data_IF_993435361791
#
_entry.id   IF_993435361791
#
_cell.length_a   1.000
_cell.length_b   1.000
_cell.length_c   1.000
_cell.angle_alpha   90.00
_cell.angle_beta   90.00
_cell.angle_gamma   90.00
#
_symmetry.space_group_name_H-M   'P 1'
#
loop_
_entity.id
_entity.type
_entity.pdbx_description
1 polymer ?
#
# COMPACT_ATOMS: atom_id res chain seq x y z
N UNK A 1 54.19 16.92 53.23
CA UNK A 1 53.38 17.11 52.45
C UNK A 1 52.89 16.57 51.18
N UNK A 2 52.12 15.62 50.78
CA UNK A 2 51.48 15.29 49.46
C UNK A 2 50.30 15.42 48.72
N UNK A 3 50.24 16.36 48.00
CA UNK A 3 48.80 16.87 47.10
C UNK A 3 48.41 15.51 46.06
N UNK A 4 47.24 15.46 46.89
CA UNK A 4 46.75 14.20 45.80
C UNK A 4 46.15 14.72 44.63
N UNK A 5 46.10 14.97 43.46
CA UNK A 5 44.94 15.73 42.61
C UNK A 5 44.52 14.42 42.19
N UNK A 6 43.09 14.44 42.62
CA UNK A 6 42.32 13.78 41.49
C UNK A 6 41.74 14.16 40.34
N UNK A 7 42.28 13.58 39.43
CA UNK A 7 41.52 13.92 37.83
C UNK A 7 39.94 13.19 37.72
N UNK A 8 38.89 14.17 37.62
CA UNK A 8 37.86 13.82 37.16
C UNK A 8 37.89 13.41 35.78
N UNK A 9 37.45 12.12 35.34
CA UNK A 9 37.32 11.92 34.05
C UNK A 9 35.73 11.81 33.41
N UNK A 10 35.76 12.79 33.16
CA UNK A 10 34.05 13.27 32.74
C UNK A 10 33.52 12.20 31.51
N UNK A 11 33.29 11.00 31.58
CA UNK A 11 33.04 10.41 30.84
C UNK A 11 31.51 11.09 30.10
N UNK A 12 31.69 12.02 28.47
CA UNK A 12 31.00 12.32 27.98
C UNK A 12 29.62 11.16 27.44
N UNK A 13 28.83 10.83 27.92
CA UNK A 13 27.78 9.79 27.24
C UNK A 13 27.86 10.69 26.01
N UNK A 14 27.74 10.45 24.88
CA UNK A 14 27.69 10.41 23.27
C UNK A 14 26.08 9.64 23.06
N UNK A 15 25.22 10.37 23.50
CA UNK A 15 23.89 9.33 23.24
C UNK A 15 23.23 9.52 21.87
N UNK A 16 24.04 8.79 21.08
CA UNK A 16 23.98 8.52 19.25
C UNK A 16 22.50 8.58 18.98
N UNK A 17 21.42 9.97 18.94
CA UNK A 17 20.63 9.69 17.98
C UNK A 17 20.43 8.79 16.88
N UNK A 18 20.33 7.35 17.19
CA UNK A 18 20.01 7.13 15.85
C UNK A 18 18.89 7.66 15.05
N UNK A 19 19.12 7.91 14.27
CA UNK A 19 18.10 8.86 12.95
C UNK A 19 17.46 7.43 12.63
N UNK A 20 16.11 7.75 12.38
CA UNK A 20 14.99 6.93 11.57
C UNK A 20 15.61 6.54 10.30
N UNK A 21 15.54 5.47 9.51
CA UNK A 21 16.25 5.59 8.20
C UNK A 21 15.70 5.03 7.28
N UNK A 22 14.93 4.47 5.92
CA UNK A 22 14.30 4.15 5.36
C UNK A 22 14.86 1.85 5.43
N UNK A 23 16.01 1.53 6.16
CA UNK A 23 16.50 0.72 6.32
C UNK A 23 16.18 0.09 8.23
N UNK A 24 16.17 1.05 8.88
CA UNK A 24 16.12 0.85 10.37
C UNK A 24 15.02 1.68 10.35
N UNK A 25 13.35 1.50 9.74
CA UNK A 25 12.13 2.49 10.16
C UNK A 25 11.64 2.60 11.91
N UNK A 26 11.22 3.69 12.22
CA UNK A 26 10.77 4.27 13.37
C UNK A 26 8.94 4.51 13.45
N UNK A 27 8.70 3.92 14.44
CA UNK A 27 6.92 4.19 14.83
C UNK A 27 6.93 6.48 14.84
N UNK A 28 6.51 6.55 13.97
CA UNK A 28 5.99 8.19 14.01
C UNK A 28 6.79 8.92 13.00
N UNK A 29 7.82 8.14 12.43
CA UNK A 29 8.69 8.82 11.18
C UNK A 29 7.90 8.23 10.08
N UNK A 30 8.56 7.09 9.50
CA UNK A 30 8.33 5.92 8.46
C UNK A 30 7.14 5.27 8.58
N UNK A 31 7.10 5.48 9.85
CA UNK A 31 5.11 4.26 9.66
C UNK A 31 4.69 4.73 11.21
N UNK A 32 3.35 4.06 11.06
CA UNK A 32 2.09 4.65 12.17
C UNK A 32 2.08 3.01 12.88
N UNK A 33 1.40 2.81 13.48
CA UNK A 33 0.43 1.83 14.19
C UNK A 33 -0.64 1.40 14.49
N UNK A 34 -1.48 0.95 14.29
CA UNK A 34 -2.95 0.98 14.49
C UNK A 34 -2.87 0.38 15.98
N UNK A 35 -4.11 1.60 16.20
CA UNK A 35 -4.20 1.01 17.75
C UNK A 35 -5.29 0.11 17.98
N UNK A 36 -6.42 -0.51 16.72
CA UNK A 36 -6.77 -1.67 16.58
C UNK A 36 -5.81 -2.23 15.83
N UNK A 37 -5.57 -3.67 15.66
CA UNK A 37 -4.69 -4.32 14.74
C UNK A 37 -6.15 -4.87 13.85
N UNK A 38 -5.99 -5.27 12.42
CA UNK A 38 -7.10 -5.62 11.93
C UNK A 38 -6.87 -7.14 12.00
N UNK A 39 -7.57 -8.08 11.48
CA UNK A 39 -7.87 -9.51 11.31
C UNK A 39 -7.09 -9.72 9.67
N UNK A 40 -5.72 -10.58 10.25
CA UNK A 40 -5.33 -10.73 8.60
C UNK A 40 -5.80 -12.33 7.86
N UNK A 41 -5.58 -12.29 6.60
CA UNK A 41 -5.84 -13.79 6.53
C UNK A 41 -4.73 -14.19 6.51
N UNK A 42 -3.49 -13.95 6.37
CA UNK A 42 -2.51 -14.77 6.11
C UNK A 42 -2.07 -16.12 7.39
N UNK A 43 -2.07 -17.03 6.67
CA UNK A 43 -1.68 -18.61 7.69
C UNK A 43 -0.16 -18.98 7.29
N UNK A 44 -0.15 -19.09 8.94
CA UNK A 44 1.55 -19.01 9.66
C UNK A 44 2.10 -18.72 9.30
N UNK A 45 3.55 -18.92 8.94
CA UNK A 45 4.74 -17.46 8.97
C UNK A 45 4.56 -16.26 8.13
N UNK A 46 3.50 -16.36 7.10
CA UNK A 46 3.48 -15.73 6.19
C UNK A 46 2.99 -14.63 6.89
N UNK A 47 3.20 -13.14 5.86
CA UNK A 47 2.61 -12.07 6.45
C UNK A 47 2.07 -11.45 5.19
N UNK A 48 0.58 -10.83 6.15
CA UNK A 48 -0.13 -10.05 4.90
C UNK A 48 0.34 -8.70 4.75
N UNK A 49 -0.06 -8.23 3.58
CA UNK A 49 0.42 -6.65 3.58
C UNK A 49 -0.27 -6.31 2.22
N UNK A 50 -1.59 -5.48 3.22
CA UNK A 50 -2.51 -4.67 2.22
C UNK A 50 -2.33 -3.27 1.93
N UNK A 51 -2.54 -3.06 0.63
CA UNK A 51 -2.19 -1.73 -0.54
C UNK A 51 -3.56 -1.44 -0.66
N UNK A 52 -3.65 0.09 0.01
CA UNK A 52 -4.65 1.01 -0.23
C UNK A 52 -4.25 1.65 -1.45
N UNK A 53 -5.14 1.80 -2.80
CA UNK A 53 -4.85 1.96 -3.98
C UNK A 53 -6.32 2.81 -4.57
N UNK A 54 -5.91 3.62 -5.46
CA UNK A 54 -6.46 4.16 -7.12
C UNK A 54 -6.08 4.06 -8.13
N UNK A 55 -6.64 4.34 -9.08
CA UNK A 55 -6.24 3.74 -10.37
C UNK A 55 -6.36 5.11 -11.15
N UNK A 56 -6.63 6.20 -10.48
CA UNK A 56 -6.29 7.82 -11.19
C UNK A 56 -5.17 8.66 -10.17
N UNK A 57 -5.01 7.65 -9.04
CA UNK A 57 -3.83 7.79 -7.95
C UNK A 57 -2.28 7.79 -9.57
N UNK A 58 -1.71 9.21 -9.06
CA UNK A 58 -0.57 9.14 -9.86
C UNK A 58 1.06 8.78 -8.99
N UNK A 59 0.91 8.58 -7.43
CA UNK A 59 1.72 8.11 -6.71
C UNK A 59 1.50 6.72 -6.55
N UNK A 60 0.55 5.94 -6.69
CA UNK A 60 0.25 4.85 -6.86
C UNK A 60 0.75 4.19 -8.29
N UNK A 61 0.69 4.77 -9.55
CA UNK A 61 1.32 4.39 -10.63
C UNK A 61 2.70 4.58 -10.55
N UNK A 62 3.24 5.37 -9.99
CA UNK A 62 4.55 5.87 -9.63
C UNK A 62 5.25 4.10 -9.09
N UNK A 63 4.92 4.06 -8.25
CA UNK A 63 5.06 2.72 -7.26
C UNK A 63 4.88 1.32 -7.12
N UNK A 64 3.46 1.17 -8.91
CA UNK A 64 3.52 -0.08 -9.35
C UNK A 64 4.62 -1.09 -9.49
N UNK A 65 5.50 0.05 -10.05
CA UNK A 65 6.89 -0.96 -10.66
C UNK A 65 7.76 -1.34 -9.73
N UNK A 66 7.77 -0.88 -8.52
CA UNK A 66 8.66 -0.92 -7.13
C UNK A 66 7.66 -1.56 -6.57
N UNK A 67 6.55 -1.87 -6.08
CA UNK A 67 5.69 -2.38 -5.63
C UNK A 67 5.53 -3.63 -6.47
N UNK A 68 5.81 -4.07 -7.51
CA UNK A 68 5.56 -5.89 -8.40
C UNK A 68 6.93 -6.50 -8.04
N UNK A 69 7.88 -5.42 -8.25
CA UNK A 69 9.42 -6.17 -7.93
C UNK A 69 9.51 -6.82 -6.97
N UNK A 70 9.15 -5.87 -5.65
CA UNK A 70 8.84 -6.05 -4.17
C UNK A 70 8.40 -7.28 -3.77
N UNK A 71 6.92 -7.41 -3.97
CA UNK A 71 5.79 -8.51 -4.41
C UNK A 71 6.39 -9.64 -4.71
N UNK A 72 7.64 -9.94 -5.78
CA UNK A 72 7.73 -11.01 -6.29
C UNK A 72 9.51 -11.22 -5.83
N UNK A 73 10.09 -10.49 -4.58
CA UNK A 73 11.16 -10.64 -4.29
C UNK A 73 10.57 -11.17 -3.03
N UNK A 74 9.61 -10.52 -2.32
CA UNK A 74 9.13 -11.68 -0.98
C UNK A 74 8.20 -12.84 -1.29
N UNK A 75 8.37 -13.08 -2.14
CA UNK A 75 7.64 -14.52 -2.71
C UNK A 75 6.23 -14.92 -1.87
N UNK A 76 6.78 -16.49 -1.42
CA UNK A 76 5.65 -16.53 -0.23
C UNK A 76 5.72 -16.56 0.91
N UNK A 77 6.57 -15.46 1.59
CA UNK A 77 6.88 -14.86 3.04
C UNK A 77 5.73 -14.03 3.24
N UNK A 78 4.91 -13.53 1.97
CA UNK A 78 3.57 -12.42 2.60
C UNK A 78 2.46 -13.40 1.59
N UNK A 79 1.12 -12.64 2.14
CA UNK A 79 0.21 -12.55 1.59
C UNK A 79 -0.10 -11.17 1.29
N UNK A 80 -0.22 -10.96 -0.51
CA UNK A 80 -0.66 -9.69 -1.04
C UNK A 80 -1.37 -9.85 -1.28
N UNK A 81 -2.67 -8.58 -0.93
CA UNK A 81 -3.60 -7.99 -0.90
C UNK A 81 -4.36 -6.40 -1.19
N UNK A 82 -4.73 -6.16 -2.82
CA UNK A 82 -5.48 -4.73 -2.58
C UNK A 82 -6.24 -4.27 -2.55
N UNK A 83 -6.44 -3.61 -1.93
CA UNK A 83 -7.90 -2.86 -1.84
C UNK A 83 -8.07 -1.26 -2.26
N UNK A 84 -8.65 -0.96 -3.54
CA UNK A 84 -9.53 0.32 -4.00
C UNK A 84 -9.99 0.42 -2.74
N UNK A 85 -9.56 2.01 -2.47
CA UNK A 85 -9.94 3.32 -2.15
C UNK A 85 -10.76 3.78 -2.55
N UNK A 86 -12.30 3.96 -2.15
CA UNK A 86 -13.85 4.48 -2.61
C UNK A 86 -13.72 6.05 -2.51
N UNK A 87 -12.89 7.12 -3.21
CA UNK A 87 -12.89 8.55 -3.05
C UNK A 87 -14.30 8.87 -3.93
N UNK A 88 -14.69 8.34 -4.17
CA UNK A 88 -16.14 8.73 -5.06
C UNK A 88 -17.24 7.98 -3.82
N UNK A 89 -17.05 7.27 -2.91
CA UNK A 89 -17.70 6.68 -1.95
C UNK A 89 -18.41 5.57 -2.38
N UNK A 90 -19.13 4.94 -1.83
CA UNK A 90 -19.47 3.53 -1.94
C UNK A 90 -20.36 3.31 -3.48
N UNK A 91 -20.13 4.21 -4.18
CA UNK A 91 -20.61 3.91 -5.86
C UNK A 91 -19.46 4.22 -6.50
N UNK A 92 -18.20 4.13 -6.10
CA UNK A 92 -16.98 4.73 -6.97
C UNK A 92 -16.01 3.57 -7.79
N UNK A 93 -16.40 4.28 -9.30
CA UNK A 93 -16.68 3.53 -10.77
C UNK A 93 -15.13 3.01 -10.93
N UNK A 94 -13.98 3.69 -10.27
CA UNK A 94 -13.15 2.76 -10.49
C UNK A 94 -12.37 1.89 -9.55
N UNK A 95 -13.33 1.88 -7.98
CA UNK A 95 -13.00 1.00 -7.16
C UNK A 95 -13.73 -0.22 -7.63
N UNK A 96 -15.19 -0.01 -8.33
CA UNK A 96 -16.34 -1.54 -8.99
C UNK A 96 -15.39 -1.79 -9.68
N UNK A 97 -14.49 -1.30 -10.67
CA UNK A 97 -13.72 -1.85 -11.94
C UNK A 97 -12.77 -2.81 -11.44
N UNK A 98 -12.23 -2.67 -10.38
CA UNK A 98 -11.14 -3.70 -9.25
C UNK A 98 -12.21 -4.55 -9.36
N UNK A 99 -12.98 -4.42 -8.46
CA UNK A 99 -13.18 -5.63 -7.44
C UNK A 99 -14.36 -6.36 -8.62
N UNK A 100 -14.87 -6.13 -10.11
CA UNK A 100 -15.30 -6.61 -11.19
C UNK A 100 -14.01 -7.32 -11.91
N UNK A 101 -12.86 -7.03 -11.94
CA UNK A 101 -11.96 -7.70 -12.83
C UNK A 101 -11.74 -9.04 -11.62
N UNK A 102 -11.38 -8.40 -10.76
CA UNK A 102 -11.21 -9.52 -9.11
C UNK A 102 -12.24 -10.69 -9.59
N UNK A 103 -13.53 -10.44 -9.19
CA UNK A 103 -14.78 -11.21 -9.60
C UNK A 103 -14.54 -12.21 -10.92
N UNK A 104 -14.43 -11.57 -12.06
CA UNK A 104 -13.64 -12.51 -13.04
C UNK A 104 -12.25 -13.23 -13.00
N UNK A 105 -11.77 -13.19 -12.18
CA UNK A 105 -10.63 -13.84 -12.01
C UNK A 105 -9.42 -13.11 -13.11
N UNK A 106 -10.14 -11.93 -13.27
CA UNK A 106 -9.26 -10.89 -14.64
C UNK A 106 -7.97 -10.49 -14.11
N UNK A 107 -7.85 -9.95 -12.83
CA UNK A 107 -7.46 -8.32 -12.24
C UNK A 107 -5.64 -8.72 -12.49
N UNK A 108 -5.28 -9.59 -12.20
CA UNK A 108 -3.61 -9.57 -12.79
C UNK A 108 -3.33 -9.34 -14.46
N UNK A 109 -4.14 -9.99 -15.17
CA UNK A 109 -3.92 -9.50 -16.45
C UNK A 109 -4.66 -7.82 -17.22
N UNK A 110 -4.79 -7.34 -15.92
CA UNK A 110 -5.91 -5.98 -16.47
C UNK A 110 -5.73 -5.04 -15.38
N UNK A 111 -4.92 -5.20 -14.13
CA UNK A 111 -4.31 -4.50 -13.12
C UNK A 111 -3.44 -3.22 -13.86
N UNK A 112 -2.23 -3.24 -14.62
CA UNK A 112 -1.67 -2.39 -15.25
C UNK A 112 -2.20 -1.81 -16.45
N UNK A 113 -2.88 -2.56 -17.19
CA UNK A 113 -3.61 -1.83 -18.51
C UNK A 113 -4.24 -1.06 -18.00
N UNK A 114 -5.47 -0.62 -16.92
CA UNK A 114 -6.04 -0.05 -16.24
C UNK A 114 -5.31 1.02 -15.74
N UNK A 115 -4.20 1.27 -15.04
CA UNK A 115 -3.20 2.52 -15.09
C UNK A 115 -2.39 2.72 -16.32
N UNK A 116 -1.93 1.92 -17.04
CA UNK A 116 -1.76 2.38 -18.66
C UNK A 116 -2.97 3.38 -19.29
N UNK A 117 -4.03 2.87 -19.22
CA UNK A 117 -5.24 3.20 -19.65
C UNK A 117 -5.46 4.91 -19.08
N UNK A 118 -5.08 5.23 -17.70
CA UNK A 118 -5.38 6.17 -16.87
C UNK A 118 -4.06 6.97 -17.20
N UNK A 119 -2.59 6.35 -17.13
CA UNK A 119 -1.40 7.49 -16.54
C UNK A 119 -0.95 7.79 -18.22
N UNK A 120 -1.05 6.85 -19.02
CA UNK A 120 -0.57 6.75 -20.42
C UNK A 120 -1.58 7.26 -21.62
N UNK A 121 -2.76 7.05 -21.80
CA UNK A 121 -3.21 6.68 -22.71
C UNK A 121 -4.56 7.80 -22.30
N UNK A 122 -4.32 8.78 -21.07
CA UNK A 122 -4.80 9.80 -20.69
C UNK A 122 -6.63 9.52 -20.56
N UNK A 123 -6.84 7.89 -20.76
CA UNK A 123 -8.35 7.53 -20.44
C UNK A 123 -8.70 7.72 -18.88
N UNK A 124 -10.18 8.61 -18.67
CA UNK A 124 -10.90 9.25 -17.69
C UNK A 124 -11.96 7.87 -17.72
N UNK A 125 -11.82 7.05 -16.52
CA UNK A 125 -12.18 6.11 -15.90
C UNK A 125 -12.97 6.32 -14.74
N UNK A 126 -13.91 7.20 -15.02
CA UNK A 126 -14.32 7.82 -13.44
C UNK A 126 -15.89 7.85 -13.93
N UNK A 127 -15.97 7.15 -15.03
CA UNK A 127 -17.68 7.14 -15.12
C UNK A 127 -18.27 5.42 -15.35
N UNK A 128 -19.46 4.81 -14.96
CA UNK A 128 -19.57 3.43 -15.88
C UNK A 128 -19.30 3.38 -16.91
N UNK A 129 -20.30 3.82 -17.65
CA UNK A 129 -20.64 4.15 -19.15
C UNK A 129 -18.76 4.05 -19.85
N UNK A 130 -17.49 5.04 -19.38
CA UNK A 130 -16.51 5.17 -19.59
C UNK A 130 -15.67 3.74 -19.67
N UNK A 131 -15.65 2.92 -18.42
CA UNK A 131 -14.91 2.01 -18.35
C UNK A 131 -15.98 0.66 -18.54
N UNK A 132 -17.31 0.72 -19.07
CA UNK A 132 -17.69 -0.76 -20.04
C UNK A 132 -17.42 -0.22 -20.86
N UNK A 133 -17.22 0.75 -21.77
CA UNK A 133 -16.54 0.57 -23.06
C UNK A 133 -15.22 0.45 -23.54
N UNK A 134 -14.71 1.02 -22.18
CA UNK A 134 -12.70 0.38 -22.39
C UNK A 134 -12.42 -1.01 -21.85
N UNK A 135 -13.39 -1.79 -21.20
CA UNK A 135 -13.60 -2.87 -20.96
C UNK A 135 -13.54 -4.01 -22.25
N UNK A 136 -15.00 -3.44 -23.07
CA UNK A 136 -15.45 -4.02 -24.41
C UNK A 136 -13.92 -3.63 -25.29
N UNK A 137 -13.72 -3.05 -25.47
CA UNK A 137 -12.64 -2.24 -26.37
C UNK A 137 -11.05 -2.91 -26.01
N UNK A 138 -10.86 -3.14 -24.53
CA UNK A 138 -9.69 -4.51 -24.36
C UNK A 138 -10.44 -5.61 -24.40
N UNK A 139 -10.73 -6.15 -24.87
CA UNK A 139 -11.02 -7.07 -24.84
C UNK A 139 -11.66 -8.64 -24.19
N UNK A 140 -12.42 -7.83 -22.56
CA UNK A 140 -12.77 -8.42 -22.25
C UNK A 140 -14.73 -8.83 -22.82
N UNK A 141 -15.20 -9.85 -22.46
CA UNK A 141 -16.57 -9.93 -22.89
C UNK A 141 -17.88 -9.12 -22.49
N UNK A 142 -18.59 -8.48 -23.01
CA UNK A 142 -19.34 -6.83 -22.27
C UNK A 142 -20.13 -7.68 -20.98
N UNK A 143 -20.66 -8.79 -21.85
CA UNK A 143 -21.83 -9.55 -21.32
C UNK A 143 -21.42 -9.93 -19.59
N UNK A 144 -20.59 -10.55 -19.37
CA UNK A 144 -19.82 -11.31 -18.63
C UNK A 144 -19.45 -10.41 -17.94
N UNK A 145 -18.42 -9.06 -18.32
CA UNK A 145 -18.38 -8.08 -17.53
C UNK A 145 -19.26 -7.40 -16.72
N UNK A 146 -20.88 -7.07 -17.68
CA UNK A 146 -21.87 -6.45 -16.95
C UNK A 146 -22.48 -7.51 -16.14
N UNK A 147 -22.30 -8.68 -16.62
CA UNK A 147 -22.93 -9.62 -14.73
C UNK A 147 -21.73 -9.51 -13.74
N UNK A 148 -20.68 -9.75 -13.73
CA UNK A 148 -19.69 -9.78 -12.69
C UNK A 148 -19.98 -8.04 -12.20
N UNK A 149 -19.93 -7.05 -12.77
CA UNK A 149 -20.17 -5.40 -12.92
C UNK A 149 -21.68 -5.16 -11.78
N UNK A 150 -22.35 -5.85 -11.75
CA UNK A 150 -23.92 -5.77 -10.94
C UNK A 150 -23.92 -6.69 -10.54
N UNK A 151 -23.07 -7.83 -10.04
CA UNK A 151 -23.32 -9.11 -9.38
C UNK A 151 -23.31 -8.54 -7.78
N UNK A 152 -24.35 -9.21 -7.05
CA UNK A 152 -24.44 -8.69 -5.81
C UNK A 152 -22.97 -9.05 -4.98
N UNK A 153 -22.31 -9.79 -5.37
CA UNK A 153 -20.59 -9.99 -4.86
C UNK A 153 -19.69 -8.59 -4.73
N UNK A 154 -19.94 -7.93 -5.76
CA UNK A 154 -19.14 -6.91 -6.14
C UNK A 154 -19.97 -5.30 -5.44
N UNK A 155 -21.26 -5.66 -6.04
CA UNK A 155 -21.75 -4.68 -4.99
C UNK A 155 -21.41 -4.65 -3.40
N UNK A 156 -21.72 -6.05 -2.82
CA UNK A 156 -21.74 -5.85 -1.52
C UNK A 156 -20.02 -5.17 -1.06
N UNK A 157 -19.16 -5.85 -1.79
CA UNK A 157 -17.86 -5.60 -1.64
C UNK A 157 -17.73 -4.14 -1.47
N UNK A 158 -17.98 -3.70 -3.01
CA UNK A 158 -18.31 -1.83 -2.86
C UNK A 158 -18.30 -0.96 -1.97
N UNK A 159 -19.75 -1.47 -1.50
CA UNK A 159 -20.61 -0.64 -0.58
C UNK A 159 -19.71 -0.83 0.89
N UNK A 160 -19.07 -1.54 1.21
CA UNK A 160 -17.88 -1.98 2.67
C UNK A 160 -17.10 -1.38 2.66
N UNK A 161 -16.26 -1.05 1.36
CA UNK A 161 -14.61 -0.12 1.05
C UNK A 161 -14.89 1.21 1.99
N UNK A 162 -15.62 2.14 2.12
CA UNK A 162 -15.47 2.53 2.91
C UNK A 162 -15.42 2.46 4.68
N UNK A 163 -16.19 1.73 5.12
CA UNK A 163 -15.71 0.84 6.50
C UNK A 163 -14.29 0.29 6.78
N UNK A 164 -14.01 -0.76 5.69
CA UNK A 164 -12.85 -1.38 5.87
C UNK A 164 -11.39 -0.29 5.26
N UNK A 165 -11.53 0.74 4.65
CA UNK A 165 -10.77 1.91 4.84
C UNK A 165 -11.12 2.51 6.11
N UNK A 166 -12.06 3.30 6.75
CA UNK A 166 -11.92 3.31 7.99
C UNK A 166 -11.19 3.11 9.29
N UNK A 167 -11.27 1.25 9.42
CA UNK A 167 -11.05 0.37 9.75
C UNK A 167 -9.08 0.33 9.61
N UNK A 168 -8.75 0.56 8.78
CA UNK A 168 -7.73 0.62 8.24
C UNK A 168 -6.86 1.60 8.68
N UNK A 169 -7.43 3.01 8.69
CA UNK A 169 -7.15 4.24 9.16
C UNK A 169 -6.36 4.78 7.48
N UNK A 170 -7.25 4.32 6.90
CA UNK A 170 -6.56 4.25 5.31
C UNK A 170 -7.29 5.59 4.31
N UNK A 171 -6.73 6.85 4.49
CA UNK A 171 -7.31 8.18 4.09
C UNK A 171 -6.71 8.37 2.85
N UNK A 172 -5.97 8.29 2.35
CA UNK A 172 -4.81 8.36 1.36
C UNK A 172 -4.00 7.05 0.69
N UNK A 173 -3.88 7.35 -0.91
CA UNK A 173 -3.03 6.74 -1.32
C UNK A 173 -1.79 7.15 -2.33
N UNK A 174 -1.31 5.83 -2.56
CA UNK A 174 -0.58 4.59 -2.05
C UNK A 174 -0.43 4.30 -0.54
N UNK A 175 -1.34 3.51 0.57
CA UNK A 175 -0.84 3.39 1.87
C UNK A 175 -0.83 1.97 1.82
N UNK A 176 0.22 1.83 2.08
CA UNK A 176 0.49 -0.14 2.50
C UNK A 176 0.39 -0.35 4.17
N UNK A 177 -0.43 -1.44 4.47
CA UNK A 177 -0.70 -1.67 6.40
C UNK A 177 0.14 -3.48 6.23
N UNK A 178 1.16 -3.34 6.75
CA UNK A 178 1.59 -4.52 7.31
C UNK A 178 1.09 -5.33 8.26
N UNK A 179 0.78 -6.04 8.49
CA UNK A 179 0.39 -7.87 9.31
C UNK A 179 -1.52 -6.89 10.08
N UNK A 180 -2.04 -6.12 9.38
CA UNK A 180 -3.10 -5.70 10.14
C UNK A 180 -2.78 -4.63 11.17
N UNK A 181 -1.35 -4.21 10.98
CA UNK A 181 -0.44 -3.18 12.31
C UNK A 181 -0.06 -2.13 11.71
N UNK A 182 0.83 -2.15 10.91
CA UNK A 182 1.47 -1.17 10.67
C UNK A 182 1.41 -0.53 9.19
N UNK A 183 1.33 0.68 8.99
CA UNK A 183 0.92 1.48 8.15
C UNK A 183 1.87 2.96 7.87
N UNK A 184 2.15 2.19 6.77
CA UNK A 184 3.19 2.89 6.05
C UNK A 184 2.52 3.65 4.68
N UNK A 185 2.57 4.67 4.13
CA UNK A 185 3.01 5.65 3.19
C UNK A 185 4.33 6.16 2.54
N UNK A 186 4.48 6.42 1.29
CA UNK A 186 5.45 7.05 0.46
C UNK A 186 5.75 8.10 0.98
N UNK A 187 3.79 9.17 1.43
CA UNK A 187 4.50 10.57 1.50
C UNK A 187 4.90 10.41 3.48
N UNK A 188 4.85 9.38 4.19
CA UNK A 188 5.60 9.63 5.43
C UNK A 188 7.11 9.55 5.30
N UNK A 189 7.43 8.18 4.47
CA UNK A 189 8.57 7.92 4.00
C UNK A 189 9.51 9.39 3.84
N UNK A 190 8.84 9.74 2.33
CA UNK A 190 9.83 11.08 2.15
C UNK A 190 9.43 12.41 3.35
N UNK A 191 8.35 12.80 4.21
CA UNK A 191 8.68 14.21 5.14
C UNK A 191 9.73 13.49 6.09
N UNK A 192 10.15 12.15 6.54
CA UNK A 192 10.94 11.55 8.07
C UNK A 192 12.56 12.00 7.33
N UNK A 193 12.56 11.28 5.71
CA UNK A 193 13.87 10.83 5.22
C UNK A 193 14.01 12.11 4.17
N UNK A 194 13.14 13.53 3.85
CA UNK A 194 13.81 14.48 3.34
C UNK A 194 13.47 14.06 1.50
N UNK A 195 13.09 13.33 1.38
CA UNK A 195 13.38 12.60 -0.14
C UNK A 195 12.14 13.24 -1.00
N UNK A 196 13.45 14.00 -2.29
CA UNK A 196 12.12 14.78 -3.43
C UNK A 196 11.99 13.89 -4.41
N UNK A 197 12.82 13.06 -4.79
CA UNK A 197 12.93 12.28 -6.03
C UNK A 197 12.06 11.08 -5.95
N UNK A 198 11.08 11.03 -6.70
CA UNK A 198 10.35 9.92 -6.92
C UNK A 198 10.86 8.43 -6.90
N UNK A 199 11.54 8.48 -8.03
CA UNK A 199 12.53 7.17 -7.65
C UNK A 199 13.13 6.68 -6.57
N UNK A 200 13.87 7.33 -6.01
CA UNK A 200 14.31 7.49 -4.43
C UNK A 200 13.68 6.92 -3.38
N UNK A 201 12.83 7.84 -3.59
CA UNK A 201 10.62 7.70 -2.76
C UNK A 201 10.53 6.00 -3.13
N UNK A 202 10.40 5.84 -3.96
CA UNK A 202 9.04 4.50 -4.69
C UNK A 202 10.58 3.13 -3.45
N UNK A 203 12.54 3.69 -3.64
CA UNK A 203 12.90 2.29 -3.18
C UNK A 203 13.07 2.71 -1.81
N UNK A 204 13.07 3.97 -1.50
CA UNK A 204 12.90 4.04 -0.23
C UNK A 204 11.66 3.49 0.85
N UNK A 205 10.74 3.72 0.11
CA UNK A 205 9.45 2.92 0.46
C UNK A 205 9.39 1.65 0.66
N UNK A 206 9.97 0.96 -0.03
CA UNK A 206 10.26 -0.54 -0.08
C UNK A 206 11.39 -0.71 0.76
N UNK A 207 12.30 -0.48 1.04
CA UNK A 207 13.00 -0.39 2.30
C UNK A 207 12.54 -0.76 3.49
N UNK A 208 11.30 0.43 3.88
CA UNK A 208 10.52 0.07 4.93
C UNK A 208 9.67 -1.09 4.85
N UNK A 209 8.89 -1.39 3.89
CA UNK A 209 7.72 -2.53 3.73
C UNK A 209 9.02 -3.73 3.74
N UNK A 210 10.62 -3.75 3.75
CA UNK A 210 11.06 -5.28 3.80
C UNK A 210 11.35 -5.09 5.31
N UNK A 211 11.72 -4.04 5.99
CA UNK A 211 11.87 -4.15 7.31
C UNK A 211 10.69 -4.45 7.93
N UNK A 212 9.76 -3.68 7.94
CA UNK A 212 7.92 -4.28 8.46
C UNK A 212 8.33 -5.15 8.19
N UNK A 213 7.80 -6.23 7.12
CA UNK A 213 7.81 -7.59 6.78
C UNK A 213 8.46 -8.37 7.86
N UNK A 214 9.63 -8.24 7.71
CA UNK A 214 10.57 -8.87 8.73
C UNK A 214 10.10 -8.40 10.01
N UNK A 215 10.23 -7.51 10.51
CA UNK A 215 9.54 -7.31 12.15
C UNK A 215 8.23 -7.85 12.33
N UNK A 216 6.85 -7.98 11.54
CA UNK A 216 6.12 -8.71 11.54
C UNK A 216 6.31 -10.27 11.70
N UNK A 217 7.19 -10.98 10.71
CA UNK A 217 7.14 -12.09 11.18
C UNK A 217 8.15 -12.87 12.16
N UNK A 218 8.61 -11.68 12.52
CA UNK A 218 9.41 -12.43 14.17
C UNK A 218 8.45 -12.65 15.36
N UNK A 219 7.06 -11.73 15.11
CA UNK A 219 6.15 -11.91 16.04
C UNK A 219 5.11 -12.72 16.03
N UNK A 220 5.50 -13.74 14.50
CA UNK A 220 3.90 -15.00 14.79
C UNK A 220 4.40 -16.28 15.02
#
# INVERSE_FOLDING_TARGET
MRTLRFALVAAALVAGFANASPTDPRVGSEYTVLAAPQPTQAIGKKVEVVEFFAYHCGACNAFEPTLNAWIKKQGDNIVMRRIPLPFQGPSDPEARLFLTLDAMGKLEQYHDRVFRAVHVERKRLMKDDDIIAWAAANGLDKAKFLEAWNSFGVQTKLKRLPAVAEAYKASSTPTVVIDGKYVVSPATVAQSNKIQDMGQLMTATGQVLDALVTKAAQTK
#
